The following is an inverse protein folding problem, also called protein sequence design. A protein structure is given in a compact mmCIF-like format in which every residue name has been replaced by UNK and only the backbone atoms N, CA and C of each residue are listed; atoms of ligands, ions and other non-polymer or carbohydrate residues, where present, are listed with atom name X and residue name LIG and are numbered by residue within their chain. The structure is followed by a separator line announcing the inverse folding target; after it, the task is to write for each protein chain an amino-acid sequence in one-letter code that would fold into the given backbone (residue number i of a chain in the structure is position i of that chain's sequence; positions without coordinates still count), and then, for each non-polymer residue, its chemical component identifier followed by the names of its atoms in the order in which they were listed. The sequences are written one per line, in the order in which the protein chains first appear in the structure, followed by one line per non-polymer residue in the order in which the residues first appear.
data_IF_158719125090
#
_entry.id   IF_158719125090
#
_cell.length_a   1.000
_cell.length_b   1.000
_cell.length_c   1.000
_cell.angle_alpha   90.00
_cell.angle_beta   90.00
_cell.angle_gamma   90.00
#
_symmetry.space_group_name_H-M   'P 1'
#
loop_
_entity.id
_entity.type
_entity.pdbx_description
1 polymer ?
#
# COMPACT_ATOMS: atom_id res chain seq x y z
N UNK A 1 7.68 -31.68 -22.09
CA UNK A 1 6.96 -30.58 -22.44
C UNK A 1 6.38 -29.87 -20.69
N UNK A 2 7.56 -28.77 -20.51
CA UNK A 2 7.25 -28.08 -19.12
C UNK A 2 6.45 -27.24 -19.44
N UNK A 3 5.30 -27.55 -18.59
CA UNK A 3 3.79 -26.58 -18.34
C UNK A 3 4.34 -25.39 -17.35
N UNK A 4 4.60 -24.07 -18.23
CA UNK A 4 4.83 -22.81 -17.14
C UNK A 4 3.97 -22.81 -16.30
N UNK A 5 3.81 -22.82 -15.28
CA UNK A 5 2.33 -22.37 -14.18
C UNK A 5 2.41 -20.93 -14.71
N UNK A 6 1.41 -20.16 -14.75
CA UNK A 6 1.09 -19.04 -15.35
C UNK A 6 1.43 -18.46 -14.01
N UNK A 7 2.06 -17.08 -13.47
CA UNK A 7 3.05 -16.57 -12.84
C UNK A 7 2.63 -15.62 -12.21
N UNK A 8 1.59 -15.37 -13.09
CA UNK A 8 0.49 -14.04 -12.94
C UNK A 8 -0.61 -14.54 -12.67
N UNK A 9 -1.93 -13.92 -12.14
CA UNK A 9 -3.08 -14.00 -12.23
C UNK A 9 -3.78 -12.89 -13.79
N UNK A 10 -4.48 -14.22 -14.64
CA UNK A 10 -4.38 -13.13 -15.70
C UNK A 10 -5.60 -12.42 -15.17
N UNK A 11 -6.14 -10.66 -15.92
CA UNK A 11 -6.66 -10.17 -15.32
C UNK A 11 -8.36 -10.41 -14.95
N UNK A 12 -9.07 -11.32 -15.91
CA UNK A 12 -10.43 -11.83 -15.93
C UNK A 12 -10.29 -12.51 -14.20
N UNK A 13 -9.31 -12.92 -13.60
CA UNK A 13 -9.15 -13.87 -12.51
C UNK A 13 -8.71 -12.56 -11.19
N UNK A 14 -8.36 -11.42 -11.57
CA UNK A 14 -8.21 -10.31 -10.51
C UNK A 14 -9.21 -9.87 -10.11
N UNK A 15 -9.75 -10.10 -8.26
CA UNK A 15 -10.14 -9.71 -7.32
C UNK A 15 -10.19 -8.36 -7.36
N UNK A 16 -10.99 -7.71 -6.23
CA UNK A 16 -10.68 -6.43 -6.02
C UNK A 16 -10.07 -6.24 -4.67
N UNK A 17 -9.40 -7.35 -4.09
CA UNK A 17 -8.00 -7.70 -3.28
C UNK A 17 -6.77 -7.29 -4.30
N UNK A 18 -6.62 -7.34 -5.41
CA UNK A 18 -5.31 -7.35 -6.47
C UNK A 18 -5.12 -6.18 -6.69
N UNK A 19 -3.99 -5.64 -6.37
CA UNK A 19 -3.48 -3.89 -5.60
C UNK A 19 -3.82 -3.66 -7.34
N UNK A 20 -3.66 -3.72 -8.55
CA UNK A 20 -3.79 -3.56 -10.07
C UNK A 20 -5.65 -3.00 -9.84
N UNK A 21 -5.76 -4.28 -9.61
CA UNK A 21 -7.63 -3.86 -9.72
C UNK A 21 -8.64 -2.66 -8.54
N UNK A 22 -7.65 -3.10 -7.50
CA UNK A 22 -8.07 -1.90 -6.46
C UNK A 22 -8.16 -0.67 -6.39
N UNK A 23 -6.51 -0.58 -7.23
CA UNK A 23 -6.07 1.27 -7.35
C UNK A 23 -7.25 1.40 -8.65
N UNK A 24 -7.56 0.56 -9.79
CA UNK A 24 -8.18 0.93 -10.93
C UNK A 24 -9.82 1.88 -10.43
N UNK A 25 -9.99 0.69 -9.62
CA UNK A 25 -11.59 1.01 -9.14
C UNK A 25 -11.99 1.94 -7.76
N UNK A 26 -11.10 1.94 -7.40
CA UNK A 26 -10.71 3.65 -6.24
C UNK A 26 -10.69 4.34 -6.55
N UNK A 27 -9.84 4.54 -7.70
CA UNK A 27 -9.83 5.64 -8.46
C UNK A 27 -10.95 6.66 -8.68
N UNK A 28 -11.89 6.07 -8.51
CA UNK A 28 -13.19 6.86 -9.09
C UNK A 28 -13.76 6.87 -7.77
N UNK A 29 -13.80 8.18 -8.49
CA UNK A 29 -14.65 9.28 -7.03
C UNK A 29 -16.12 8.73 -6.67
N UNK A 30 -17.21 7.86 -7.45
CA UNK A 30 -18.07 7.52 -7.53
C UNK A 30 -18.28 6.11 -6.34
N UNK A 31 -16.58 5.52 -6.02
CA UNK A 31 -16.57 4.38 -5.34
C UNK A 31 -15.76 4.69 -4.33
N UNK A 32 -14.82 5.59 -4.19
CA UNK A 32 -13.82 6.05 -2.68
C UNK A 32 -14.70 6.73 -1.81
N UNK A 33 -15.40 7.89 -2.36
CA UNK A 33 -16.11 9.12 -1.90
C UNK A 33 -17.40 8.34 -0.84
N UNK A 34 -18.40 7.14 -1.70
CA UNK A 34 -18.99 6.56 -0.22
C UNK A 34 -18.67 5.56 0.60
N UNK A 35 -17.63 5.10 0.22
CA UNK A 35 -16.88 4.21 0.86
C UNK A 35 -16.01 4.86 2.35
N UNK A 36 -15.07 6.38 1.92
CA UNK A 36 -15.06 6.70 2.81
C UNK A 36 -15.68 7.39 3.91
N UNK A 37 -16.96 8.04 3.32
CA UNK A 37 -17.91 8.67 4.19
C UNK A 37 -18.95 7.00 4.96
N UNK A 38 -19.44 5.99 4.82
CA UNK A 38 -19.14 5.25 5.24
C UNK A 38 -18.43 4.93 6.25
N UNK A 39 -16.92 4.74 6.49
CA UNK A 39 -16.01 3.94 6.96
C UNK A 39 -16.19 5.19 8.25
N UNK A 40 -15.35 6.34 8.02
CA UNK A 40 -15.48 7.55 8.69
C UNK A 40 -16.47 8.15 9.05
N UNK A 41 -17.61 8.30 9.09
CA UNK A 41 -18.97 8.90 9.51
C UNK A 41 -18.80 10.40 9.53
N UNK A 42 -17.88 10.81 8.73
CA UNK A 42 -17.83 12.19 8.16
C UNK A 42 -18.42 12.19 7.04
N UNK A 43 -18.72 13.85 7.01
CA UNK A 43 -18.92 14.45 5.51
C UNK A 43 -18.14 14.51 4.74
N UNK A 44 -18.43 14.41 3.39
CA UNK A 44 -17.28 15.01 2.45
C UNK A 44 -17.91 15.56 1.06
N UNK A 45 -17.63 16.65 0.70
CA UNK A 45 -18.22 17.11 -0.49
C UNK A 45 -18.00 16.96 -1.58
N UNK A 46 -16.57 16.95 -2.08
CA UNK A 46 -16.30 16.21 -3.24
C UNK A 46 -14.67 15.98 -3.07
N UNK A 47 -13.92 15.19 -3.90
CA UNK A 47 -12.61 14.06 -3.65
C UNK A 47 -11.84 14.70 -5.55
N UNK A 48 -10.51 14.59 -5.31
CA UNK A 48 -10.21 14.22 -6.25
C UNK A 48 -9.24 13.14 -5.86
N UNK A 49 -9.01 11.85 -6.84
CA UNK A 49 -8.45 10.87 -6.27
C UNK A 49 -7.58 10.30 -7.53
N UNK A 50 -6.31 10.18 -6.86
CA UNK A 50 -4.80 9.84 -7.29
C UNK A 50 -4.76 8.52 -7.28
N UNK A 51 -4.96 7.37 -8.33
CA UNK A 51 -4.35 6.41 -8.88
C UNK A 51 -2.91 6.10 -9.02
N UNK A 52 -2.44 5.49 -7.85
CA UNK A 52 -0.70 5.01 -7.71
C UNK A 52 0.16 6.98 -7.95
N UNK A 53 0.18 7.51 -6.57
CA UNK A 53 0.58 8.77 -6.58
C UNK A 53 2.52 8.26 -5.86
N UNK A 54 2.97 8.27 -6.84
CA UNK A 54 4.88 8.40 -7.32
C UNK A 54 5.40 9.56 -6.42
N UNK A 55 6.38 9.53 -5.29
CA UNK A 55 6.83 10.46 -4.44
C UNK A 55 8.32 10.23 -4.43
N UNK A 56 9.24 10.82 -4.99
CA UNK A 56 10.14 11.15 -4.89
C UNK A 56 10.59 12.22 -4.26
N UNK A 57 11.00 11.81 -3.04
CA UNK A 57 11.14 12.98 -1.85
C UNK A 57 12.66 13.32 -1.97
N UNK A 58 13.63 12.30 -2.37
CA UNK A 58 14.96 12.05 -2.73
C UNK A 58 15.82 11.06 -3.74
N UNK A 59 16.43 11.44 -4.44
CA UNK A 59 16.71 9.80 -5.78
C UNK A 59 17.86 9.06 -4.66
N UNK A 60 18.19 9.77 -3.16
CA UNK A 60 18.59 8.51 -2.32
C UNK A 60 18.19 7.93 -1.27
N UNK A 61 16.13 8.12 -0.85
CA UNK A 61 15.15 7.88 -0.21
C UNK A 61 14.48 6.62 -1.22
N UNK A 62 13.67 5.88 -0.21
CA UNK A 62 12.99 4.46 -0.69
C UNK A 62 11.47 5.78 -1.16
N UNK A 63 11.55 4.97 -2.78
CA UNK A 63 10.23 5.60 -3.24
C UNK A 63 9.47 4.94 -2.70
N UNK A 64 8.03 6.01 -2.91
CA UNK A 64 6.89 5.52 -2.51
C UNK A 64 6.06 5.97 -3.49
N UNK A 65 5.06 4.86 -3.19
CA UNK A 65 3.60 4.66 -4.04
C UNK A 65 2.38 4.46 -2.70
N UNK A 66 1.50 5.50 -3.32
CA UNK A 66 0.37 5.10 -2.55
C UNK A 66 -0.20 4.65 -3.77
N UNK A 67 -1.02 3.23 -2.81
CA UNK A 67 -1.88 3.14 -3.57
C UNK A 67 -3.00 4.26 -4.44
N UNK A 68 -3.84 4.34 -3.19
CA UNK A 68 -5.29 4.90 -3.57
C UNK A 68 -5.06 6.43 -2.74
N UNK A 69 -4.73 7.80 -3.16
CA UNK A 69 -4.52 9.21 -2.52
C UNK A 69 -5.99 9.83 -2.87
N UNK A 70 -6.61 10.15 -1.92
CA UNK A 70 -8.21 10.46 -1.90
C UNK A 70 -7.97 12.01 -1.25
N UNK A 71 -8.26 13.29 -1.99
CA UNK A 71 -7.51 14.49 -1.46
C UNK A 71 -9.26 15.10 -1.59
N UNK A 72 -9.91 15.65 -0.49
CA UNK A 72 -10.81 16.38 -0.06
C UNK A 72 -10.67 17.78 -0.84
N UNK A 73 -11.68 18.35 -1.68
CA UNK A 73 -12.22 19.61 -2.47
C UNK A 73 -13.07 20.28 -1.43
N UNK A 74 -12.68 21.27 -0.49
CA UNK A 74 -13.46 22.17 -0.25
C UNK A 74 -12.73 23.81 -0.15
N UNK A 75 -13.80 24.81 0.41
CA UNK A 75 -13.08 26.05 0.15
C UNK A 75 -12.29 26.41 1.67
N UNK A 76 -11.66 25.21 2.45
CA UNK A 76 -10.64 25.31 3.12
C UNK A 76 -9.45 24.75 3.36
N UNK A 77 -9.14 24.29 4.11
CA UNK A 77 -7.83 23.10 3.97
C UNK A 77 -8.50 22.12 4.19
N UNK A 78 -8.91 20.96 2.89
CA UNK A 78 -8.98 19.68 2.76
C UNK A 78 -8.43 18.81 3.28
N UNK A 79 -9.08 17.29 3.51
CA UNK A 79 -8.30 16.01 4.41
C UNK A 79 -7.81 15.50 2.93
N UNK A 80 -6.23 14.51 3.72
CA UNK A 80 -6.26 13.78 2.78
C UNK A 80 -6.75 11.87 3.16
N UNK A 81 -6.61 11.10 2.64
CA UNK A 81 -6.92 9.63 2.75
C UNK A 81 -6.03 8.98 1.68
N UNK A 82 -5.64 8.30 2.55
CA UNK A 82 -4.59 6.94 1.71
C UNK A 82 -4.86 5.67 2.22
N UNK A 83 -5.66 4.69 1.01
CA UNK A 83 -5.97 3.71 0.97
C UNK A 83 -5.32 2.75 0.19
N UNK A 84 -5.00 1.50 1.34
CA UNK A 84 -3.79 0.79 1.03
C UNK A 84 -4.37 -0.83 1.19
N UNK A 85 -4.48 -1.55 -0.12
CA UNK A 85 -4.94 -3.18 0.44
C UNK A 85 -4.05 -3.91 0.43
N UNK A 86 -3.93 -4.12 1.73
CA UNK A 86 -2.77 -5.15 2.19
C UNK A 86 -2.92 -6.83 2.38
N UNK A 87 -2.64 -6.95 1.40
CA UNK A 87 -3.14 -8.86 1.51
C UNK A 87 -2.26 -9.74 2.58
N UNK A 88 -0.84 -9.21 3.00
CA UNK A 88 -0.26 -10.14 3.33
C UNK A 88 0.55 -8.96 4.70
N UNK A 89 0.33 -9.63 5.84
CA UNK A 89 0.85 -8.60 7.32
C UNK A 89 2.39 -8.39 7.29
N UNK A 90 3.08 -7.87 6.82
CA UNK A 90 4.46 -7.21 7.22
C UNK A 90 4.93 -6.95 8.06
N UNK A 91 4.24 -6.82 9.11
CA UNK A 91 4.70 -6.53 10.30
C UNK A 91 5.27 -4.80 10.88
N UNK A 92 5.41 -4.21 9.65
CA UNK A 92 5.93 -2.81 9.56
C UNK A 92 4.75 -2.13 9.24
N UNK A 93 3.31 -2.33 8.95
CA UNK A 93 2.10 -1.11 8.55
C UNK A 93 1.98 -0.49 9.56
N UNK A 94 1.97 -0.13 10.94
CA UNK A 94 2.23 1.31 11.63
C UNK A 94 3.14 1.90 11.38
N UNK A 95 4.51 1.27 11.11
CA UNK A 95 5.63 2.56 10.86
C UNK A 95 5.50 2.63 9.48
N UNK A 96 5.10 1.78 8.54
CA UNK A 96 4.37 2.40 7.34
C UNK A 96 3.64 3.67 7.03
N UNK A 97 2.52 3.11 8.02
CA UNK A 97 1.61 4.17 7.95
C UNK A 97 1.96 6.19 8.61
N UNK A 98 3.16 5.92 9.75
CA UNK A 98 3.59 6.86 9.98
C UNK A 98 5.03 8.11 8.88
N UNK A 99 5.63 6.55 8.38
CA UNK A 99 6.13 7.53 7.49
C UNK A 99 5.48 8.25 6.10
N UNK A 100 4.00 7.59 5.76
CA UNK A 100 3.32 7.97 4.50
C UNK A 100 2.45 9.57 4.94
N UNK A 101 2.25 9.70 6.40
CA UNK A 101 1.90 10.64 6.78
C UNK A 101 2.91 11.83 6.58
N UNK A 102 3.93 11.38 7.02
CA UNK A 102 5.33 12.28 6.98
C UNK A 102 5.81 13.10 5.37
N UNK A 103 5.81 11.83 5.07
CA UNK A 103 5.47 12.50 3.02
C UNK A 103 4.54 13.45 2.35
N UNK A 104 3.01 12.96 3.14
CA UNK A 104 1.94 13.39 2.39
C UNK A 104 2.22 15.26 3.10
N UNK A 105 2.61 14.90 4.61
CA UNK A 105 2.91 16.30 5.04
C UNK A 105 4.09 17.29 4.04
N UNK A 106 5.18 16.69 3.41
CA UNK A 106 6.03 17.31 2.61
C UNK A 106 5.75 18.16 1.43
N UNK A 107 4.77 17.27 1.09
CA UNK A 107 4.20 17.23 -0.45
C UNK A 107 3.27 19.01 -0.06
N UNK A 108 2.59 18.70 0.89
CA UNK A 108 1.51 19.89 1.20
C UNK A 108 2.35 21.37 1.22
N UNK A 109 3.20 20.94 2.39
CA UNK A 109 3.94 22.15 2.71
C UNK A 109 5.00 23.05 1.58
N UNK A 110 4.69 23.77 0.85
CA UNK A 110 5.51 24.31 0.10
C UNK A 110 6.22 25.48 0.87
N UNK A 111 7.44 25.80 0.67
CA UNK A 111 8.09 27.26 1.47
C UNK A 111 7.16 28.34 1.92
N UNK A 112 6.15 28.22 1.76
CA UNK A 112 5.60 29.52 1.83
C UNK A 112 4.29 28.86 3.35
N UNK A 113 3.59 27.91 3.09
CA UNK A 113 2.84 27.49 3.92
C UNK A 113 3.50 27.22 5.50
N UNK A 114 2.34 27.60 6.26
CA UNK A 114 2.49 27.62 7.46
C UNK A 114 1.96 25.77 8.51
N UNK A 115 3.20 25.81 9.74
CA UNK A 115 2.80 24.34 9.89
C UNK A 115 0.63 24.57 10.94
N UNK A 116 0.27 25.54 10.98
CA UNK A 116 -1.16 25.46 10.86
C UNK A 116 -2.33 25.31 9.83
N UNK A 117 -1.65 25.03 8.61
CA UNK A 117 -2.22 24.49 7.49
C UNK A 117 -2.27 23.54 6.63
N UNK A 118 -1.34 22.56 7.88
CA UNK A 118 -1.16 21.04 7.64
C UNK A 118 -2.49 20.59 7.79
N UNK A 119 -2.53 19.53 7.02
CA UNK A 119 -4.14 18.80 6.74
C UNK A 119 -4.52 17.37 7.81
N UNK A 120 -5.88 17.49 8.06
CA UNK A 120 -5.97 16.04 8.67
C UNK A 120 -5.79 14.77 7.75
N UNK A 121 -5.37 14.25 8.16
CA UNK A 121 -5.02 12.85 7.10
C UNK A 121 -5.03 11.55 7.84
N UNK A 122 -5.68 10.79 6.77
CA UNK A 122 -5.97 9.56 7.38
C UNK A 122 -5.39 8.29 6.59
N UNK A 123 -4.78 7.70 7.25
CA UNK A 123 -3.96 6.22 6.34
C UNK A 123 -5.23 4.94 7.07
N UNK A 124 -5.59 4.40 6.33
CA UNK A 124 -6.75 3.34 6.05
C UNK A 124 -5.90 2.33 5.05
N UNK A 125 -5.74 0.87 6.49
CA UNK A 125 -5.52 0.01 5.66
C UNK A 125 -6.39 -1.29 5.69
N UNK A 126 -7.03 -1.52 4.32
CA UNK A 126 -7.66 -3.11 4.21
C UNK A 126 -6.98 -4.13 4.40
N UNK A 127 -7.08 -5.53 5.29
CA UNK A 127 -6.36 -6.47 5.83
C UNK A 127 -7.08 -7.26 6.01
N UNK A 128 -7.03 -8.21 4.79
CA UNK A 128 -8.00 -9.99 5.26
C UNK A 128 -7.22 -10.59 7.28
N UNK A 129 -6.40 -10.08 7.90
CA UNK A 129 -6.26 -10.35 8.66
C UNK A 129 -6.17 -9.06 9.69
N UNK A 130 -6.43 -10.13 11.16
CA UNK A 130 -5.93 -8.96 12.40
C UNK A 130 -4.11 -9.27 12.77
N UNK A 131 -4.11 -7.72 12.25
CA UNK A 131 -2.34 -7.45 12.30
C UNK A 131 -2.48 -7.18 14.16
N UNK A 132 -2.98 -7.09 15.10
CA UNK A 132 -2.73 -6.84 16.04
C UNK A 132 -3.66 -7.38 17.43
N UNK A 133 -4.27 -8.83 16.55
CA UNK A 133 -4.81 -10.17 17.69
C UNK A 133 -5.83 -9.83 18.62
N UNK A 134 -6.46 -8.43 18.68
CA UNK A 134 -7.45 -8.49 19.77
C UNK A 134 -9.00 -8.40 19.09
N UNK A 135 -9.09 -9.35 17.82
CA UNK A 135 -10.10 -9.93 16.96
C UNK A 135 -11.33 -8.47 16.52
N UNK A 136 -10.62 -7.58 16.59
CA UNK A 136 -11.96 -6.83 15.84
C UNK A 136 -11.98 -6.32 14.61
N UNK A 137 -13.07 -5.67 14.00
CA UNK A 137 -12.73 -5.55 12.61
C UNK A 137 -12.35 -4.29 12.23
N UNK A 138 -12.37 -3.43 12.89
CA UNK A 138 -11.67 -2.03 12.78
C UNK A 138 -11.39 -1.45 13.92
N UNK A 139 -9.94 -1.49 13.80
CA UNK A 139 -9.37 -0.61 14.79
C UNK A 139 -8.38 1.46 14.70
N UNK A 140 -8.91 1.48 15.32
CA UNK A 140 -9.14 3.43 15.19
C UNK A 140 -7.60 3.76 15.86
N UNK A 141 -6.56 4.50 15.57
CA UNK A 141 -5.61 5.17 15.83
C UNK A 141 -5.41 6.63 16.23
N UNK A 142 -5.32 7.08 17.15
CA UNK A 142 -4.87 8.55 17.16
C UNK A 142 -3.69 8.88 18.27
N UNK A 143 -3.34 9.68 18.62
CA UNK A 143 -2.42 10.29 19.66
C UNK A 143 -2.85 10.74 20.58
N UNK A 144 -2.30 9.92 21.58
CA UNK A 144 -3.06 10.41 23.21
C UNK A 144 -2.32 10.80 24.09
N UNK A 145 -2.54 11.66 24.91
CA UNK A 145 -1.90 11.63 26.66
C UNK A 145 -2.16 10.06 27.03
N UNK A 146 -1.05 9.82 27.66
CA UNK A 146 -0.69 8.28 27.97
C UNK A 146 -0.72 8.18 29.35
N UNK A 147 -1.31 8.87 30.41
CA UNK A 147 -1.96 8.92 31.31
C UNK A 147 -3.34 9.05 31.32
N UNK A 148 -3.80 10.19 30.68
CA UNK A 148 -5.07 10.35 30.63
C UNK A 148 -5.61 9.82 29.01
N UNK A 149 -5.77 9.30 28.60
CA UNK A 149 -6.54 8.82 26.79
C UNK A 149 -7.23 9.18 26.61
N UNK A 150 -7.95 9.97 27.55
CA UNK A 150 -9.39 10.79 27.08
C UNK A 150 -8.88 12.43 26.67
N UNK A 151 -7.55 12.84 26.90
CA UNK A 151 -6.92 13.94 26.07
C UNK A 151 -6.36 13.58 24.58
N UNK A 152 -6.93 13.82 23.40
CA UNK A 152 -6.33 13.65 21.85
C UNK A 152 -4.83 14.75 21.92
N UNK A 153 -4.13 14.53 20.92
CA UNK A 153 -3.03 15.40 21.01
C UNK A 153 -3.94 16.63 19.91
N UNK A 154 -4.29 16.79 19.35
CA UNK A 154 -5.16 17.36 18.33
C UNK A 154 -4.17 17.23 16.84
N UNK A 155 -3.37 16.40 16.65
CA UNK A 155 -2.72 16.63 15.55
C UNK A 155 -2.54 15.80 14.36
N UNK A 156 -3.95 16.14 13.78
CA UNK A 156 -5.17 15.57 13.18
C UNK A 156 -4.56 14.47 11.85
N UNK A 157 -3.61 13.62 12.89
CA UNK A 157 -3.33 12.48 12.28
C UNK A 157 -4.27 10.90 12.65
N UNK A 158 -4.77 10.44 12.21
CA UNK A 158 -5.03 9.33 12.35
C UNK A 158 -4.77 7.98 11.60
N UNK A 159 -5.21 7.12 11.32
CA UNK A 159 -4.68 5.47 11.40
C UNK A 159 -6.27 4.71 11.07
N UNK A 160 -6.35 3.84 10.76
CA UNK A 160 -7.43 2.85 10.43
C UNK A 160 -6.72 1.33 9.97
N UNK A 161 -7.52 0.50 10.47
CA UNK A 161 -6.82 -1.23 10.27
C UNK A 161 -8.15 -1.67 10.18
N UNK A 162 -8.56 -2.14 8.87
CA UNK A 162 -9.81 -2.59 8.77
C UNK A 162 -9.52 -4.26 8.56
N UNK A 163 -10.01 -4.97 9.30
CA UNK A 163 -9.96 -6.12 9.60
C UNK A 163 -10.86 -7.26 8.57
N UNK A 164 -10.90 -7.09 7.58
CA UNK A 164 -12.40 -7.65 6.56
C UNK A 164 -12.76 -9.00 7.04
N UNK A 165 -12.02 -9.53 6.99
CA UNK A 165 -12.33 -10.67 7.63
C UNK A 165 -13.27 -11.21 8.51
N UNK A 166 -13.25 -10.10 9.66
CA UNK A 166 -14.01 -9.92 10.95
C UNK A 166 -15.41 -9.31 10.30
N UNK A 167 -15.97 -9.26 9.20
CA UNK A 167 -17.15 -8.57 8.75
C UNK A 167 -18.21 -8.63 9.64
N UNK A 168 -18.73 -9.84 10.10
CA UNK A 168 -19.56 -10.54 11.05
C UNK A 168 -19.49 -9.80 12.48
N UNK A 169 -18.56 -9.26 12.91
CA UNK A 169 -18.26 -8.62 13.82
C UNK A 169 -18.72 -6.89 13.50
N UNK A 170 -18.68 -6.29 12.77
CA UNK A 170 -19.54 -5.13 12.54
C UNK A 170 -20.96 -4.53 12.81
N UNK A 171 -21.14 -4.02 13.74
CA UNK A 171 -22.38 -3.79 13.62
C UNK A 171 -23.37 -2.79 12.63
N UNK A 172 -21.99 -1.85 12.36
CA UNK A 172 -22.33 -0.36 11.03
C UNK A 172 -22.87 -1.71 9.59
N UNK A 173 -24.09 -1.38 9.16
CA UNK A 173 -24.63 -2.52 7.88
C UNK A 173 -23.71 -2.06 6.94
N UNK A 174 -23.45 -0.78 6.47
CA UNK A 174 -23.37 0.06 5.30
C UNK A 174 -21.09 -0.32 5.57
N UNK A 175 -20.53 -0.28 6.39
CA UNK A 175 -19.34 -0.34 6.91
C UNK A 175 -19.44 -1.97 6.33
N UNK A 176 -19.90 -2.84 7.22
CA UNK A 176 -20.37 -4.48 7.04
C UNK A 176 -20.57 -5.14 5.80
N UNK A 177 -21.12 -4.07 5.08
CA UNK A 177 -21.07 -4.54 3.42
C UNK A 177 -19.84 -4.69 2.88
N UNK A 178 -18.77 -3.61 2.50
CA UNK A 178 -18.04 -3.66 2.30
C UNK A 178 -16.97 -4.23 3.02
N UNK A 179 -16.88 -4.63 4.05
CA UNK A 179 -15.99 -5.74 4.20
C UNK A 179 -16.18 -6.80 3.99
N UNK A 180 -17.51 -7.14 3.96
CA UNK A 180 -18.04 -8.35 3.91
C UNK A 180 -17.54 -8.62 1.97
N UNK A 181 -17.69 -7.70 1.37
CA UNK A 181 -17.55 -7.89 -0.36
C UNK A 181 -15.86 -7.70 -0.28
N UNK A 182 -15.24 -7.03 0.33
CA UNK A 182 -13.69 -7.39 0.47
C UNK A 182 -13.34 -8.86 1.06
N UNK A 183 -14.11 -9.41 1.48
CA UNK A 183 -13.96 -10.81 2.58
C UNK A 183 -14.18 -12.07 1.26
N UNK A 184 -15.39 -11.32 0.58
CA UNK A 184 -15.73 -12.66 -0.14
C UNK A 184 -16.12 -12.35 -1.56
N UNK A 185 -16.04 -11.41 -2.15
CA UNK A 185 -16.23 -10.78 -3.44
C UNK A 185 -18.03 -10.97 -4.11
N UNK A 186 -19.18 -11.12 -2.67
CA UNK A 186 -20.35 -11.16 -2.85
C UNK A 186 -20.60 -9.98 -1.75
N UNK A 187 -21.51 -8.91 -3.19
CA UNK A 187 -22.26 -7.73 -3.08
C UNK A 187 -23.37 -7.81 -2.91
N UNK A 188 -23.79 -7.11 -1.34
CA UNK A 188 -24.92 -7.07 -0.69
C UNK A 188 -25.60 -5.89 -0.61
N UNK A 189 -25.05 -4.70 -1.35
CA UNK A 189 -25.58 -3.72 -1.21
C UNK A 189 -25.25 -2.63 -2.72
N UNK A 190 -25.99 -1.78 -2.67
CA UNK A 190 -26.00 -1.17 -3.49
C UNK A 190 -24.61 -0.26 -4.01
N UNK A 191 -23.56 -0.27 -2.90
CA UNK A 191 -22.45 0.89 -2.83
C UNK A 191 -21.37 -0.90 -3.05
N UNK A 192 -21.71 -1.88 -2.57
CA UNK A 192 -20.77 -2.93 -3.35
C UNK A 192 -21.11 -3.38 -4.46
N UNK A 193 -22.32 -3.81 -4.93
CA UNK A 193 -22.43 -3.76 -6.39
C UNK A 193 -21.55 -2.65 -7.34
N UNK A 194 -22.14 -1.47 -6.83
CA UNK A 194 -21.05 -0.63 -8.00
C UNK A 194 -19.45 -1.27 -7.81
N UNK A 195 -18.91 -1.65 -6.67
CA UNK A 195 -17.55 -1.88 -6.69
C UNK A 195 -17.66 -3.27 -7.73
N UNK A 196 -18.44 -3.85 -7.48
CA UNK A 196 -18.71 -5.28 -8.46
C UNK A 196 -18.66 -5.10 -10.01
N UNK A 197 -19.42 -3.97 -10.27
CA UNK A 197 -20.00 -3.50 -11.95
C UNK A 197 -18.47 -2.84 -12.25
N UNK A 198 -17.68 -2.47 -11.86
CA UNK A 198 -16.47 -1.56 -12.13
C UNK A 198 -15.48 -2.50 -11.92
N UNK A 199 -15.46 -3.85 -11.29
CA UNK A 199 -14.22 -4.87 -11.49
C UNK A 199 -14.85 -5.93 -12.72
N UNK A 200 -16.25 -6.07 -12.50
CA UNK A 200 -16.51 -6.59 -14.32
C UNK A 200 -16.39 -5.82 -15.36
N UNK A 201 -16.34 -4.77 -16.06
CA UNK A 201 -16.28 -3.43 -16.43
C UNK A 201 -14.48 -3.47 -16.50
N UNK A 202 -13.49 -3.71 -16.05
CA UNK A 202 -12.36 -3.69 -15.96
C UNK A 202 -11.88 -4.84 -16.31
N UNK A 203 -12.27 -5.99 -16.18
CA UNK A 203 -11.94 -7.51 -16.98
C UNK A 203 -12.22 -7.43 -18.07
N UNK A 204 -13.01 -6.64 -18.85
CA UNK A 204 -13.25 -6.59 -20.35
C UNK A 204 -13.12 -5.18 -20.95
N UNK A 205 -12.41 -4.47 -20.57
CA UNK A 205 -12.21 -3.09 -21.07
C UNK A 205 -10.50 -3.34 -21.90
N UNK A 206 -10.32 -3.20 -23.22
CA UNK A 206 -9.62 -3.66 -23.74
C UNK A 206 -8.25 -2.35 -23.54
N UNK A 207 -8.70 -1.07 -22.57
CA UNK A 207 -7.32 -0.42 -22.25
C UNK A 207 -6.70 -0.95 -21.05
N UNK A 208 -7.47 -1.34 -19.94
CA UNK A 208 -7.02 -1.77 -18.98
C UNK A 208 -6.46 -3.34 -18.80
N UNK A 209 -6.50 -4.33 -20.07
CA UNK A 209 -5.85 -5.06 -20.58
C UNK A 209 -5.06 -4.79 -21.70
N UNK A 210 -4.23 -3.78 -21.96
CA UNK A 210 -3.16 -3.16 -22.00
C UNK A 210 -2.40 -2.78 -21.25
N UNK A 211 -2.77 -2.02 -20.04
CA UNK A 211 -2.16 -1.78 -18.62
C UNK A 211 -1.66 -2.31 -18.20
N UNK A 212 -2.80 -3.27 -17.80
CA UNK A 212 -2.34 -4.74 -17.22
C UNK A 212 -1.00 -5.47 -17.63
N UNK A 213 -1.29 -5.84 -19.07
CA UNK A 213 0.21 -6.31 -19.71
C UNK A 213 1.38 -5.59 -19.59
N UNK A 214 1.73 -4.40 -19.43
CA UNK A 214 2.35 -3.58 -19.22
C UNK A 214 2.85 -3.02 -17.51
N UNK A 215 1.63 -3.23 -16.95
CA UNK A 215 2.13 -3.44 -15.50
C UNK A 215 2.97 -4.94 -15.29
N UNK A 216 2.29 -6.11 -15.76
CA UNK A 216 3.03 -7.49 -15.63
C UNK A 216 4.42 -7.32 -16.43
N UNK A 217 4.95 -6.85 -17.25
CA UNK A 217 5.98 -6.37 -17.78
C UNK A 217 7.08 -6.04 -17.10
N UNK A 218 6.39 -4.78 -16.62
CA UNK A 218 7.20 -3.84 -15.42
C UNK A 218 7.88 -4.78 -14.27
N UNK A 219 6.71 -5.62 -13.49
CA UNK A 219 6.80 -6.70 -12.44
C UNK A 219 8.17 -7.79 -12.59
N UNK A 220 8.06 -7.91 -13.96
CA UNK A 220 8.95 -9.31 -14.30
C UNK A 220 10.12 -8.47 -14.45
N UNK A 221 10.39 -7.21 -14.96
CA UNK A 221 11.90 -6.32 -15.18
C UNK A 221 12.50 -6.25 -13.51
N UNK A 222 11.58 -5.55 -12.74
CA UNK A 222 11.82 -5.61 -11.59
C UNK A 222 12.34 -6.67 -10.47
N UNK A 223 11.54 -7.94 -10.73
CA UNK A 223 11.48 -9.06 -10.34
C UNK A 223 13.14 -9.73 -10.46
N UNK A 224 13.92 -9.37 -12.29
CA UNK A 224 14.78 -9.71 -12.61
C UNK A 224 15.51 -9.39 -12.09
N UNK A 225 15.77 -7.69 -11.94
CA UNK A 225 16.79 -6.79 -11.20
C UNK A 225 17.02 -7.40 -9.65
N UNK A 226 15.72 -7.70 -9.05
CA UNK A 226 15.77 -8.24 -7.96
C UNK A 226 16.93 -9.24 -7.45
N UNK A 227 16.42 -10.53 -8.48
CA UNK A 227 17.87 -10.99 -8.73
C UNK A 227 18.43 -10.96 -8.52
N UNK A 228 19.32 -10.40 -9.83
CA UNK A 228 20.32 -10.08 -9.97
C UNK A 228 21.28 -9.72 -9.21
N UNK A 229 20.61 -8.66 -8.23
CA UNK A 229 20.89 -7.58 -6.65
C UNK A 229 21.28 -8.89 -5.81
N UNK A 230 20.12 -9.86 -5.58
CA UNK A 230 20.32 -10.63 -4.40
C UNK A 230 21.59 -11.96 -5.02
N UNK A 231 21.79 -12.25 -6.52
CA UNK A 231 22.79 -13.08 -6.54
C UNK A 231 24.01 -12.07 -6.74
N UNK A 232 24.32 -10.71 -6.72
CA UNK A 232 24.93 -10.27 -6.03
C UNK A 232 25.67 -9.98 -4.58
N UNK A 233 24.71 -9.33 -3.94
CA UNK A 233 25.14 -9.82 -2.90
C UNK A 233 25.12 -10.82 -1.93
N UNK A 234 24.67 -11.61 -2.31
CA UNK A 234 24.67 -13.48 -2.10
C UNK A 234 26.80 -13.83 -2.39
N UNK A 235 26.49 -13.50 -3.27
CA UNK A 235 28.23 -13.23 -3.98
C UNK A 235 29.29 -12.68 -2.71
N UNK A 236 29.17 -11.54 -2.69
CA UNK A 236 29.61 -10.48 -1.97
C UNK A 236 29.51 -11.35 -0.11
N UNK A 237 28.61 -11.69 0.26
CA UNK A 237 28.74 -12.21 1.64
C UNK A 237 29.48 -13.34 1.47
N UNK A 238 29.49 -14.53 0.77
CA UNK A 238 30.51 -15.49 0.64
C UNK A 238 31.96 -15.25 0.53
N UNK A 239 32.04 -14.39 -0.45
CA UNK A 239 33.82 -13.36 -0.83
C UNK A 239 34.07 -13.14 1.28
N UNK A 240 33.20 -12.45 1.31
CA UNK A 240 33.58 -12.03 2.70
C UNK A 240 33.38 -13.02 3.68
N UNK A 241 33.19 -14.18 3.58
CA UNK A 241 33.22 -15.68 4.79
C UNK A 241 34.06 -16.13 4.39
N UNK A 242 34.73 -16.45 3.46
CA UNK A 242 35.83 -17.34 2.67
C UNK A 242 36.89 -16.23 2.94
N UNK A 243 37.22 -14.92 2.67
CA UNK A 243 38.48 -13.98 3.55
C UNK A 243 38.56 -14.03 4.93
N UNK A 244 37.79 -13.86 5.77
CA UNK A 244 37.55 -13.86 7.16
C UNK A 244 37.54 -15.12 7.59
N UNK A 245 37.41 -16.57 6.65
CA UNK A 245 38.00 -17.82 7.02
C UNK A 245 39.69 -18.23 6.90
N UNK A 246 40.32 -16.81 5.92
CA UNK A 246 41.98 -17.38 5.59
C UNK A 246 41.97 -17.44 4.32
N UNK A 247 41.24 -18.07 3.36
CA UNK A 247 41.13 -18.26 2.10
C UNK A 247 42.05 -17.51 1.49
N UNK A 248 42.91 -17.43 0.20
CA UNK A 248 43.74 -16.63 -0.66
C UNK A 248 42.49 -15.64 -1.34
N UNK A 249 42.84 -15.05 -1.21
CA UNK A 249 41.94 -13.37 -2.49
C UNK A 249 41.76 -14.17 -3.74
N UNK A 250 43.33 -15.01 -4.31
CA UNK A 250 43.05 -15.17 -5.63
C UNK A 250 42.26 -16.48 -5.93
N UNK A 251 42.01 -17.00 -4.64
CA UNK A 251 41.12 -18.34 -4.97
C UNK A 251 39.53 -17.68 -4.57
N UNK A 252 39.00 -16.67 -4.04
CA UNK A 252 38.25 -16.21 -3.91
C UNK A 252 37.58 -15.58 -4.95
N UNK A 253 38.30 -14.58 -5.47
CA UNK A 253 38.20 -13.52 -6.87
C UNK A 253 38.30 -14.69 -7.72
N UNK A 254 38.74 -16.18 -7.97
CA UNK A 254 38.32 -17.27 -9.04
C UNK A 254 36.56 -17.38 -9.29
N UNK A 255 36.30 -17.27 -8.02
CA UNK A 255 35.09 -18.25 -7.91
C UNK A 255 33.83 -17.91 -7.66
N UNK A 256 33.97 -16.20 -7.46
CA UNK A 256 33.35 -14.93 -7.11
C UNK A 256 33.31 -14.38 -8.02
N UNK A 257 34.39 -14.15 -8.94
CA UNK A 257 33.85 -12.97 -10.11
C UNK A 257 34.82 -11.61 -9.60
N UNK A 258 35.04 -11.50 -8.06
CA UNK A 258 35.59 -10.48 -7.43
C UNK A 258 37.10 -9.95 -7.74
N UNK A 259 36.98 -8.49 -7.84
CA UNK A 259 38.43 -8.57 -7.90
C UNK A 259 39.06 -8.38 -6.09
N UNK A 260 40.73 -8.76 -6.42
CA UNK A 260 41.17 -8.55 -4.90
C UNK A 260 40.81 -7.15 -4.14
N UNK A 261 41.19 -6.05 -4.87
CA UNK A 261 40.69 -5.12 -4.13
C UNK A 261 38.93 -4.92 -3.34
N UNK A 262 37.73 -5.43 -4.54
CA UNK A 262 37.09 -5.49 -4.00
C UNK A 262 36.90 -6.66 -2.72
N UNK A 263 37.51 -7.72 -2.44
CA UNK A 263 36.95 -8.69 -1.89
C UNK A 263 37.82 -8.08 -0.54
N UNK A 264 38.82 -7.50 -0.74
CA UNK A 264 39.41 -6.30 0.69
C UNK A 264 38.98 -5.60 0.97
N UNK A 265 37.62 -4.97 0.57
CA UNK A 265 36.82 -3.86 0.89
C UNK A 265 35.43 -4.45 1.68
N UNK A 266 35.02 -5.45 1.25
CA UNK A 266 33.54 -6.21 2.10
C UNK A 266 33.96 -5.89 3.76
#
# INVERSE_FOLDING_TARGET
MDCKKKKYKPLEELTIRDNFMFVKVFSDEAIAKPFLKALLKIEIERVSVVGEAHQQADPNKKYIRFDVLVKEECNGIGRTFDLEMQMVDTKELPLRARYYQGISDTETMGNTHKYKELKEQYIIFLCPTDIFGQERPIYEFENREKNDPSLTLGDLTYKYYCNFSRYGAVTDESVRDYLKYFATDEASSAATKAISDKVDFYHKDPKTRSDYMTFKDMLEDEREEGREEGRAEACKELAKGFRDAGISLEVIAKQTGLTPEEIKAL
#
